data_IF_182215963936
#
_entry.id   IF_182215963936
#
_cell.length_a   1.000
_cell.length_b   1.000
_cell.length_c   1.000
_cell.angle_alpha   90.00
_cell.angle_beta   90.00
_cell.angle_gamma   90.00
#
_symmetry.space_group_name_H-M   'P 1'
#
loop_
_entity.id
_entity.type
_entity.pdbx_description
1 polymer ?
#
# COMPACT_ATOMS: atom_id res chain seq x y z
N UNK A 1 31.34 -6.18 18.65
CA UNK A 1 30.58 -5.94 17.30
C UNK A 1 30.04 -4.45 18.04
N UNK A 2 30.23 -3.56 16.80
CA UNK A 2 29.30 -2.15 17.46
C UNK A 2 27.68 -2.20 17.55
N UNK A 3 27.13 -1.40 18.26
CA UNK A 3 25.75 -1.46 18.19
C UNK A 3 24.84 -1.75 17.10
N UNK A 4 25.58 -0.91 15.52
CA UNK A 4 25.22 -0.73 14.42
C UNK A 4 25.08 -2.20 14.29
N UNK A 5 26.11 -2.54 14.14
CA UNK A 5 26.18 -4.21 13.62
C UNK A 5 25.24 -4.99 13.95
N UNK A 6 25.30 -5.26 15.42
CA UNK A 6 23.91 -5.78 16.12
C UNK A 6 22.36 -5.18 15.70
N UNK A 7 22.59 -3.74 15.63
CA UNK A 7 20.65 -3.29 15.05
C UNK A 7 20.68 -4.24 13.79
N UNK A 8 21.86 -4.35 12.83
CA UNK A 8 21.70 -4.99 11.00
C UNK A 8 21.56 -6.21 11.17
N UNK A 9 22.07 -6.76 12.19
CA UNK A 9 21.76 -8.63 12.83
C UNK A 9 20.16 -8.95 12.93
N UNK A 10 19.73 -7.93 13.76
CA UNK A 10 18.19 -8.29 14.25
C UNK A 10 17.15 -7.55 13.55
N UNK A 11 17.36 -6.63 12.48
CA UNK A 11 17.00 -6.35 11.47
C UNK A 11 16.48 -7.42 10.28
N UNK A 12 17.73 -7.94 10.14
CA UNK A 12 17.66 -8.95 9.23
C UNK A 12 17.32 -10.44 9.52
N UNK A 13 17.08 -11.07 10.94
CA UNK A 13 16.45 -11.74 11.49
C UNK A 13 15.05 -11.58 11.18
N UNK A 14 14.61 -10.21 11.50
CA UNK A 14 13.41 -10.00 11.62
C UNK A 14 12.67 -10.44 10.20
N UNK A 15 13.29 -9.73 9.38
CA UNK A 15 12.65 -9.62 7.59
C UNK A 15 12.86 -11.68 7.41
N UNK A 16 13.75 -12.02 7.76
CA UNK A 16 13.57 -13.70 7.45
C UNK A 16 12.81 -14.50 8.29
N UNK A 17 11.95 -13.71 9.15
CA UNK A 17 10.73 -14.17 10.13
C UNK A 17 9.46 -13.96 9.53
N UNK A 18 9.91 -12.73 8.86
CA UNK A 18 8.67 -11.76 8.10
C UNK A 18 8.15 -13.05 6.70
N UNK A 19 9.08 -13.33 6.32
CA UNK A 19 9.11 -14.15 5.07
C UNK A 19 8.76 -15.65 5.39
N UNK A 20 8.55 -16.27 6.55
CA UNK A 20 7.74 -17.05 6.98
C UNK A 20 6.92 -17.00 7.61
N UNK A 21 6.08 -15.46 7.53
CA UNK A 21 4.91 -15.24 8.07
C UNK A 21 4.86 -15.12 9.73
N UNK A 22 6.24 -15.39 10.35
CA UNK A 22 5.94 -14.95 11.46
C UNK A 22 5.93 -13.51 12.21
N UNK A 23 5.15 -13.23 11.67
CA UNK A 23 4.79 -11.38 12.46
C UNK A 23 5.17 -11.02 13.35
N UNK A 24 4.60 -11.96 14.26
CA UNK A 24 4.68 -11.38 16.21
C UNK A 24 6.50 -11.69 16.67
N UNK A 25 7.11 -12.89 16.20
CA UNK A 25 8.54 -12.91 16.07
C UNK A 25 9.51 -12.05 15.36
N UNK A 26 8.84 -11.56 14.46
CA UNK A 26 9.69 -10.41 13.52
C UNK A 26 9.38 -8.80 13.78
N UNK A 27 8.52 -8.91 14.56
CA UNK A 27 8.18 -7.59 15.63
C UNK A 27 9.20 -7.51 16.57
N UNK A 28 8.90 -8.38 17.28
CA UNK A 28 10.21 -8.46 18.24
C UNK A 28 11.96 -8.35 17.98
N UNK A 29 12.28 -8.82 16.68
CA UNK A 29 13.33 -8.09 15.92
C UNK A 29 13.76 -6.74 15.76
N UNK A 30 12.54 -6.39 15.01
CA UNK A 30 12.25 -5.33 14.43
C UNK A 30 12.68 -4.29 15.89
N UNK A 31 11.75 -4.54 17.07
CA UNK A 31 12.11 -3.50 17.87
C UNK A 31 13.29 -3.22 18.70
N UNK A 32 14.20 -4.71 18.80
CA UNK A 32 15.54 -4.62 19.23
C UNK A 32 16.30 -3.64 17.81
N UNK A 33 15.96 -3.67 16.76
CA UNK A 33 16.86 -3.43 15.84
C UNK A 33 16.73 -1.65 16.10
N UNK A 34 15.52 -1.29 16.19
CA UNK A 34 14.91 0.05 16.58
C UNK A 34 15.46 1.11 17.87
N UNK A 35 15.73 -0.39 18.77
CA UNK A 35 16.20 0.04 20.10
C UNK A 35 17.41 0.63 20.03
N UNK A 36 18.59 -0.32 19.34
CA UNK A 36 19.86 -0.24 19.58
C UNK A 36 20.72 1.03 18.11
N UNK A 37 19.54 1.27 17.20
CA UNK A 37 19.96 2.52 16.20
C UNK A 37 18.63 3.42 15.92
N UNK A 38 18.16 4.29 17.02
CA UNK A 38 16.56 4.47 16.44
C UNK A 38 16.97 5.68 15.35
N UNK A 39 17.68 6.09 15.24
CA UNK A 39 17.99 7.57 14.18
C UNK A 39 18.34 6.91 12.94
N UNK A 40 18.41 5.67 12.57
CA UNK A 40 18.35 4.71 11.14
C UNK A 40 17.65 3.73 11.59
N UNK A 41 16.34 3.92 12.12
CA UNK A 41 15.38 3.12 11.82
C UNK A 41 13.77 3.04 11.18
N UNK A 42 13.98 3.78 9.96
CA UNK A 42 12.90 3.71 8.78
C UNK A 42 12.88 2.30 8.84
N UNK A 43 13.68 1.51 7.90
CA UNK A 43 13.75 0.28 6.99
C UNK A 43 12.98 -0.56 8.79
N UNK A 44 13.31 -1.03 9.83
CA UNK A 44 12.79 -1.59 10.82
C UNK A 44 11.32 -1.48 10.90
N UNK A 45 11.05 -0.12 11.34
CA UNK A 45 9.36 0.42 11.57
C UNK A 45 8.73 0.02 10.52
N UNK A 46 9.37 0.37 8.76
CA UNK A 46 8.55 0.32 8.20
C UNK A 46 8.18 -1.00 7.61
N UNK A 47 8.96 -2.00 8.06
CA UNK A 47 9.01 -3.64 8.27
C UNK A 47 8.11 -4.35 9.08
N UNK A 48 8.41 -3.12 10.22
CA UNK A 48 7.28 -3.69 11.87
C UNK A 48 5.65 -3.92 11.64
N UNK A 49 5.56 -2.54 10.32
CA UNK A 49 4.00 -1.58 10.22
C UNK A 49 3.62 -2.56 9.13
N UNK A 50 4.18 -3.29 8.39
CA UNK A 50 3.77 -4.30 7.55
C UNK A 50 3.60 -5.66 8.42
N UNK A 51 4.46 -5.76 9.21
CA UNK A 51 3.89 -6.82 9.81
C UNK A 51 2.91 -6.73 10.95
N UNK A 52 2.57 -5.69 11.39
CA UNK A 52 1.62 -5.58 12.37
C UNK A 52 0.45 -5.38 11.54
N UNK A 53 0.40 -4.58 10.56
CA UNK A 53 -0.96 -4.54 9.04
C UNK A 53 -0.95 -6.38 9.05
N UNK A 54 -0.36 -7.40 8.91
CA UNK A 54 -0.53 -8.68 8.68
C UNK A 54 -0.85 -9.17 9.53
N UNK A 55 -1.30 -8.88 10.73
CA UNK A 55 -2.07 -9.37 12.11
C UNK A 55 -3.03 -8.20 12.49
N UNK A 56 -3.83 -7.40 11.21
CA UNK A 56 -4.71 -6.69 11.83
C UNK A 56 -4.92 -5.95 12.73
N UNK A 57 -3.54 -5.00 13.09
CA UNK A 57 -3.61 -4.35 13.96
C UNK A 57 -2.89 -3.05 13.18
N UNK A 58 -4.13 -2.72 12.92
CA UNK A 58 -4.20 -1.27 11.65
C UNK A 58 -3.80 -0.05 12.23
N UNK A 59 -3.98 0.34 13.52
CA UNK A 59 -3.70 1.25 14.17
C UNK A 59 -2.14 1.51 14.89
N UNK A 60 -1.85 0.44 14.93
CA UNK A 60 -0.06 0.55 15.41
C UNK A 60 0.64 0.39 14.13
N UNK A 61 0.20 -0.31 12.82
CA UNK A 61 0.79 -0.09 11.81
C UNK A 61 0.74 1.06 10.90
N UNK A 62 0.16 1.83 11.18
CA UNK A 62 -0.75 3.42 10.68
C UNK A 62 0.69 4.02 11.87
N UNK A 63 0.94 3.77 13.07
CA UNK A 63 1.82 4.36 14.34
C UNK A 63 3.33 4.06 13.48
N UNK A 64 3.49 3.19 13.01
CA UNK A 64 4.72 2.61 12.68
C UNK A 64 5.28 3.27 11.48
N UNK A 65 3.96 3.55 10.45
CA UNK A 65 4.51 4.20 9.18
C UNK A 65 4.59 5.76 9.24
N UNK A 66 3.83 6.23 10.22
CA UNK A 66 4.07 7.63 10.73
C UNK A 66 5.44 8.29 11.22
N UNK A 67 5.75 7.32 12.17
CA UNK A 67 7.43 7.60 12.26
C UNK A 67 8.18 7.23 11.05
N UNK A 68 8.01 6.34 10.42
CA UNK A 68 8.79 6.10 8.79
C UNK A 68 8.56 7.28 8.27
N UNK A 69 8.02 7.90 7.90
CA UNK A 69 7.35 9.03 7.25
C UNK A 69 8.37 10.16 8.44
N UNK A 70 8.00 10.35 9.05
CA UNK A 70 9.13 11.28 9.81
C UNK A 70 10.19 11.01 10.01
N UNK A 71 11.10 10.14 9.88
CA UNK A 71 12.62 9.73 9.45
C UNK A 71 12.89 10.23 8.10
N UNK A 72 11.93 9.93 6.62
CA UNK A 72 12.28 9.67 5.76
C UNK A 72 11.00 9.80 4.97
N UNK A 73 10.50 11.25 5.21
CA UNK A 73 8.98 11.61 4.00
C UNK A 73 9.36 11.31 2.25
N UNK A 74 10.66 11.30 1.86
CA UNK A 74 10.35 11.56 0.41
C UNK A 74 11.07 9.63 -0.16
N UNK A 75 10.22 8.40 1.33
CA UNK A 75 10.19 7.22 0.98
C UNK A 75 8.81 6.99 0.64
N UNK A 76 7.92 6.93 -0.95
CA UNK A 76 6.98 6.56 -1.34
C UNK A 76 6.11 5.42 -0.88
N UNK A 77 7.41 4.46 -0.17
CA UNK A 77 6.56 3.31 0.21
C UNK A 77 5.93 2.97 1.26
N UNK A 78 6.32 4.10 2.45
CA UNK A 78 5.95 4.35 3.97
C UNK A 78 4.24 5.48 3.54
N UNK A 79 4.52 5.95 2.81
CA UNK A 79 3.18 6.53 2.53
C UNK A 79 2.27 5.81 2.15
N UNK A 80 2.70 4.92 1.26
CA UNK A 80 2.07 3.92 0.83
C UNK A 80 1.18 3.09 1.83
N UNK A 81 1.98 2.36 2.59
CA UNK A 81 1.48 1.27 3.64
C UNK A 81 0.96 2.17 4.53
N UNK A 82 0.73 3.21 4.68
CA UNK A 82 -0.10 3.97 5.70
C UNK A 82 -1.63 3.69 5.16
N UNK A 83 -1.52 4.28 4.08
CA UNK A 83 -2.43 4.53 3.09
C UNK A 83 -3.24 3.21 2.97
N UNK A 84 -2.73 2.06 2.75
CA UNK A 84 -3.46 0.88 2.93
C UNK A 84 -3.95 0.17 4.25
N UNK A 85 -3.12 0.92 5.21
CA UNK A 85 -3.54 0.64 6.78
C UNK A 85 -4.87 1.53 6.90
N UNK A 86 -4.65 2.87 6.51
CA UNK A 86 -6.19 3.43 6.69
C UNK A 86 -7.12 3.18 5.95
N UNK A 87 -6.80 2.36 4.80
CA UNK A 87 -7.72 1.99 4.07
C UNK A 87 -9.14 0.48 4.65
N UNK A 88 -7.79 -0.54 5.33
CA UNK A 88 -8.27 -1.05 6.00
C UNK A 88 -9.14 -0.98 6.90
N UNK A 89 -8.91 0.21 7.94
CA UNK A 89 -9.48 0.91 8.89
C UNK A 89 -10.90 1.88 8.25
N UNK A 90 -11.10 2.01 6.80
CA UNK A 90 -12.76 2.27 6.39
C UNK A 90 -12.26 4.05 6.28
N UNK A 91 -10.98 4.34 6.26
CA UNK A 91 -10.47 5.96 6.47
C UNK A 91 -10.29 6.63 5.09
N UNK A 92 -10.94 6.10 4.40
CA UNK A 92 -10.18 6.36 2.53
C UNK A 92 -10.28 7.83 2.22
N UNK A 93 -10.61 8.55 2.99
CA UNK A 93 -10.27 9.85 2.86
C UNK A 93 -8.62 10.30 3.17
N UNK A 94 -8.38 9.59 4.65
CA UNK A 94 -6.95 10.21 4.78
C UNK A 94 -6.13 8.94 3.82
N UNK A 95 -6.96 7.68 3.87
CA UNK A 95 -5.96 7.10 2.66
C UNK A 95 -6.18 7.40 1.12
N UNK A 96 -6.62 7.97 1.15
CA UNK A 96 -6.68 9.26 -0.60
C UNK A 96 -4.89 9.89 -0.35
N UNK A 97 -5.53 10.67 0.74
CA UNK A 97 -4.19 11.26 1.22
C UNK A 97 -2.94 11.28 0.78
N UNK A 98 -2.54 9.54 1.67
CA UNK A 98 -1.48 9.31 1.29
C UNK A 98 -1.06 8.74 0.28
N UNK A 99 -1.83 8.22 -0.14
CA UNK A 99 -1.61 7.86 -2.45
C UNK A 99 -1.15 9.40 -2.65
N UNK A 100 -1.85 9.92 -2.74
CA UNK A 100 -1.73 11.25 -3.95
C UNK A 100 -0.03 12.10 -3.00
N UNK A 101 0.65 11.38 -1.99
CA UNK A 101 1.70 11.85 -1.75
C UNK A 101 2.65 10.75 -1.84
N UNK A 102 2.08 9.68 -2.42
CA UNK A 102 2.78 8.29 -2.89
C UNK A 102 3.28 8.43 -4.43
N UNK A 103 1.59 8.92 -5.09
CA UNK A 103 2.14 9.40 -6.60
C UNK A 103 2.52 10.65 -6.80
N UNK A 104 2.93 11.33 -5.95
CA UNK A 104 3.46 12.49 -6.14
C UNK A 104 5.27 12.56 -6.00
N UNK A 105 5.46 11.22 -5.23
CA UNK A 105 6.66 11.14 -5.04
C UNK A 105 7.00 10.05 -5.83
N UNK A 106 6.16 9.09 -6.21
CA UNK A 106 6.49 8.03 -7.57
C UNK A 106 5.33 8.03 -8.37
N UNK A 107 5.45 8.68 -9.36
CA UNK A 107 3.89 8.64 -10.29
C UNK A 107 4.03 7.51 -11.16
N UNK A 108 4.36 6.54 -11.26
CA UNK A 108 4.41 5.19 -11.66
C UNK A 108 4.20 4.05 -10.99
N UNK A 109 3.95 4.43 -9.35
CA UNK A 109 3.05 3.54 -9.15
C UNK A 109 1.43 2.93 -9.56
N UNK A 110 1.95 2.42 -9.95
CA UNK A 110 0.09 1.51 -10.07
C UNK A 110 -0.60 0.77 -9.09
N UNK A 111 -0.14 0.80 -7.91
CA UNK A 111 -0.95 0.43 -7.03
C UNK A 111 -1.43 1.28 -6.11
N UNK A 112 -0.71 2.57 -5.83
CA UNK A 112 -1.19 3.51 -5.84
C UNK A 112 -2.21 4.45 -6.21
N UNK A 113 -2.07 4.23 -7.44
CA UNK A 113 -3.20 5.02 -8.56
C UNK A 113 -4.79 3.50 -8.28
N UNK A 114 -4.10 2.92 -8.46
CA UNK A 114 -5.33 1.46 -8.26
C UNK A 114 -5.82 1.70 -6.97
N UNK A 115 -5.39 1.77 -5.58
CA UNK A 115 -5.93 1.88 -4.22
C UNK A 115 -6.56 3.11 -4.23
N UNK A 116 -6.33 4.12 -4.88
CA UNK A 116 -6.43 5.80 -4.63
C UNK A 116 -8.39 5.24 -5.43
N UNK A 117 -8.30 4.92 -6.38
CA UNK A 117 -9.71 4.60 -7.45
C UNK A 117 -10.57 4.22 -6.68
N UNK A 118 -9.62 2.55 -5.86
CA UNK A 118 -10.50 1.72 -4.69
C UNK A 118 -11.36 2.65 -3.85
N UNK A 119 -10.73 3.61 -2.90
CA UNK A 119 -11.11 4.31 -1.95
C UNK A 119 -11.84 5.65 -2.55
N UNK A 120 -11.82 5.98 -3.60
CA UNK A 120 -12.67 7.00 -4.12
C UNK A 120 -14.04 6.50 -4.39
N UNK A 121 -13.81 5.11 -4.71
CA UNK A 121 -14.99 4.47 -5.46
C UNK A 121 -15.53 4.12 -3.86
N UNK A 122 -15.85 3.71 -2.53
CA UNK A 122 -16.40 3.50 -1.40
C UNK A 122 -16.82 4.69 -0.88
N UNK A 123 -15.83 5.90 -1.58
CA UNK A 123 -16.64 7.38 -1.06
C UNK A 123 -17.78 7.64 -2.60
N UNK A 124 -17.97 6.72 -3.22
CA UNK A 124 -18.97 6.87 -3.99
C UNK A 124 -18.61 8.26 -5.35
N UNK A 125 -17.31 8.70 -5.19
CA UNK A 125 -16.51 9.53 -6.30
C UNK A 125 -16.01 8.70 -7.41
N UNK A 126 -17.16 8.17 -8.36
CA UNK A 126 -17.23 7.64 -9.15
C UNK A 126 -16.46 7.88 -10.32
N UNK A 127 -16.43 9.05 -10.53
CA UNK A 127 -15.53 9.48 -12.40
C UNK A 127 -14.14 10.09 -11.81
N UNK A 128 -13.91 10.02 -10.44
CA UNK A 128 -12.54 10.13 -10.05
C UNK A 128 -12.36 9.11 -9.71
N UNK A 129 -12.84 8.21 -9.08
CA UNK A 129 -12.36 6.82 -9.47
C UNK A 129 -12.05 5.71 -10.90
N UNK A 130 -12.77 6.44 -11.72
CA UNK A 130 -12.56 6.30 -13.46
C UNK A 130 -11.11 6.79 -13.53
N UNK A 131 -10.92 7.87 -13.51
CA UNK A 131 -9.56 8.54 -14.02
C UNK A 131 -8.33 8.41 -13.00
N UNK A 132 -8.43 7.54 -12.21
CA UNK A 132 -7.55 7.06 -11.10
C UNK A 132 -7.24 5.89 -11.50
N UNK A 133 -8.00 4.75 -11.98
CA UNK A 133 -8.02 3.33 -12.80
C UNK A 133 -7.27 3.56 -14.12
N UNK A 134 -7.60 4.63 -14.93
CA UNK A 134 -7.55 5.15 -16.53
C UNK A 134 -6.15 5.37 -16.00
N UNK A 135 -4.97 5.96 -14.78
CA UNK A 135 -3.75 6.01 -14.70
C UNK A 135 -3.22 4.65 -14.79
N UNK A 136 -3.75 4.18 -13.70
CA UNK A 136 -3.32 2.67 -13.36
C UNK A 136 -3.06 1.51 -14.84
N UNK A 137 -4.14 1.54 -15.45
CA UNK A 137 -4.19 1.39 -16.78
C UNK A 137 -3.36 1.46 -17.79
N UNK A 138 -3.37 3.00 -17.57
CA UNK A 138 -2.31 3.49 -18.55
C UNK A 138 -0.51 3.07 -18.70
N UNK A 139 0.20 2.97 -16.97
CA UNK A 139 0.91 2.84 -16.47
C UNK A 139 1.15 1.23 -16.72
N UNK A 140 0.06 0.31 -16.69
CA UNK A 140 0.41 -1.59 -16.54
C UNK A 140 -1.23 -1.48 -17.43
N UNK A 141 -1.49 -2.25 -18.90
CA UNK A 141 -2.32 -2.41 -19.31
C UNK A 141 -2.82 -3.97 -18.65
N UNK A 142 -2.21 -4.59 -18.07
CA UNK A 142 -2.20 -5.63 -17.11
C UNK A 142 -3.09 -5.89 -15.70
N UNK A 143 -3.01 -4.64 -15.82
CA UNK A 143 -3.78 -4.51 -14.23
C UNK A 143 -5.48 -4.80 -14.11
N UNK A 144 -5.37 -5.88 -13.59
CA UNK A 144 -6.92 -6.46 -13.51
C UNK A 144 -7.97 -5.78 -12.99
N UNK A 145 -7.40 -5.05 -11.33
CA UNK A 145 -7.77 -4.97 -10.26
C UNK A 145 -8.27 -3.03 -10.52
N UNK A 146 -7.47 -2.55 -11.54
CA UNK A 146 -7.44 -0.95 -12.05
C UNK A 146 -8.85 -1.47 -13.30
N UNK A 147 -8.71 -2.70 -14.17
CA UNK A 147 -10.12 -2.65 -14.88
C UNK A 147 -10.89 -2.64 -14.53
N UNK A 148 -11.17 -3.79 -13.54
CA UNK A 148 -12.50 -4.21 -12.36
C UNK A 148 -12.92 -3.12 -12.07
N UNK A 149 -12.41 -1.98 -11.30
CA UNK A 149 -12.47 -0.78 -10.41
C UNK A 149 -12.88 0.46 -11.53
N UNK A 150 -12.59 0.65 -12.95
CA UNK A 150 -13.01 1.21 -13.66
C UNK A 150 -14.70 0.45 -13.97
N UNK A 151 -14.40 -0.55 -14.39
CA UNK A 151 -16.00 -0.93 -15.12
C UNK A 151 -16.47 -1.43 -14.03
N UNK A 152 -16.77 -1.03 -12.34
CA UNK A 152 -17.15 -1.02 -11.23
C UNK A 152 -18.13 0.65 -11.33
N UNK A 153 -17.40 1.63 -11.15
CA UNK A 153 -17.39 2.71 -11.40
C UNK A 153 -18.15 3.16 -12.44
N UNK A 154 -18.18 2.64 -13.66
CA UNK A 154 -19.06 3.07 -14.62
C UNK A 154 -20.39 2.18 -14.59
N UNK A 155 -20.34 0.81 -14.22
CA UNK A 155 -21.83 0.40 -13.81
C UNK A 155 -22.57 1.61 -12.83
N UNK A 156 -21.84 2.01 -11.83
CA UNK A 156 -22.61 3.12 -10.46
C UNK A 156 -23.06 4.07 -11.42
N UNK A 157 -22.46 4.80 -12.59
CA UNK A 157 -22.50 5.78 -13.48
C UNK A 157 -24.25 5.48 -14.21
N UNK A 158 -24.32 4.09 -14.67
CA UNK A 158 -25.64 3.63 -15.37
C UNK A 158 -24.71 4.18 -16.84
N UNK A 159 -23.18 3.45 -16.86
CA UNK A 159 -22.41 3.10 -18.18
C UNK A 159 -22.05 2.33 -18.54
N UNK A 160 -23.44 1.33 -18.80
CA UNK A 160 -23.34 -0.45 -18.87
C UNK A 160 -22.05 -1.04 -20.25
N UNK A 161 -22.36 -0.07 -21.48
CA UNK A 161 -21.86 -0.80 -22.40
C UNK A 161 -20.28 -0.34 -22.07
N UNK A 162 -19.64 0.61 -21.64
CA UNK A 162 -18.03 0.78 -21.14
C UNK A 162 -17.86 -0.55 -20.67
N UNK A 163 -18.20 -0.27 -19.04
CA UNK A 163 -18.24 -1.62 -17.95
C UNK A 163 -18.17 -2.49 -18.72
N UNK A 164 -19.13 -3.23 -19.05
CA UNK A 164 -18.95 -4.45 -20.23
C UNK A 164 -17.68 -4.82 -20.50
N UNK A 165 -17.23 -3.60 -21.10
CA UNK A 165 -15.66 -4.07 -22.15
C UNK A 165 -14.38 -3.46 -21.02
N UNK A 166 -14.91 -3.05 -20.20
CA UNK A 166 -13.44 -2.95 -18.78
C UNK A 166 -13.42 -4.41 -18.57
N UNK A 167 -14.88 -4.95 -18.05
CA UNK A 167 -14.88 -6.41 -17.53
C UNK A 167 -14.22 -7.70 -18.52
N UNK A 168 -14.54 -7.78 -19.61
CA UNK A 168 -14.10 -8.18 -20.81
C UNK A 168 -12.68 -8.20 -20.94
N UNK A 169 -11.99 -6.90 -20.78
CA UNK A 169 -10.73 -6.54 -20.87
C UNK A 169 -9.91 -7.63 -19.62
N UNK A 170 -10.66 -7.51 -18.59
CA UNK A 170 -10.08 -8.48 -17.29
C UNK A 170 -10.31 -10.20 -17.61
N UNK A 171 -11.10 -10.32 -18.51
CA UNK A 171 -11.72 -11.74 -18.66
C UNK A 171 -10.70 -12.08 -19.56
N UNK A 172 -10.38 -11.32 -20.40
CA UNK A 172 -9.09 -11.94 -21.52
C UNK A 172 -8.07 -11.87 -20.99
N UNK A 173 -7.35 -11.19 -19.91
CA UNK A 173 -5.82 -11.02 -19.26
C UNK A 173 -5.72 -11.95 -18.44
N UNK A 174 -7.09 -12.65 -17.82
CA UNK A 174 -7.02 -13.36 -17.06
C UNK A 174 -7.19 -14.57 -17.54
N UNK A 175 -7.15 -15.11 -18.79
CA UNK A 175 -7.33 -16.69 -19.88
C UNK A 175 -5.70 -16.50 -20.52
N UNK A 176 -4.76 -15.50 -20.48
CA UNK A 176 -3.67 -15.44 -21.26
C UNK A 176 -2.71 -15.59 -20.13
N UNK A 177 -3.03 -16.04 -18.77
CA UNK A 177 -1.77 -16.29 -17.62
C UNK A 177 -1.87 -17.78 -17.67
#
# INVERSE_FOLDING_TARGET
MGKIEEADEWYNRGVALQDKEKHEEAIVCYDNAIQLNPENSAAPRNNKGNSLYALEKYEEAITCHDETIRLNPEDPTAWYNKGVALNALEKYEEAIVCYDETIKLDPEDTFAWTNKGASLYALEKYEESIECCDNAIKLNPENLAACNGKGNSLRKLGRDEEAILCFDTSIKLKEEK
#
